data_IF_981328951507
#
_entry.id   IF_981328951507
#
_cell.length_a   1.000
_cell.length_b   1.000
_cell.length_c   1.000
_cell.angle_alpha   90.00
_cell.angle_beta   90.00
_cell.angle_gamma   90.00
#
_symmetry.space_group_name_H-M   'P 1'
#
loop_
_entity.id
_entity.type
_entity.pdbx_description
1 polymer ?
#
# COMPACT_ATOMS: atom_id res chain seq x y z
N UNK A 1 -25.95 17.64 -40.32
CA UNK A 1 -25.00 18.06 -38.52
C UNK A 1 -25.20 16.65 -38.23
N UNK A 2 -24.02 15.96 -38.86
CA UNK A 2 -23.32 14.92 -38.21
C UNK A 2 -23.20 14.73 -36.70
N UNK A 3 -23.80 13.77 -35.78
CA UNK A 3 -24.09 13.30 -34.78
C UNK A 3 -22.21 13.11 -34.44
N UNK A 4 -21.56 13.53 -33.85
CA UNK A 4 -20.21 13.33 -33.23
C UNK A 4 -19.84 12.26 -32.14
N UNK A 5 -20.64 11.18 -32.30
CA UNK A 5 -20.49 10.17 -31.20
C UNK A 5 -18.71 9.80 -30.84
N UNK A 6 -18.25 10.91 -30.15
CA UNK A 6 -17.40 10.39 -29.58
C UNK A 6 -17.32 8.78 -28.47
N UNK A 7 -16.31 8.54 -29.55
CA UNK A 7 -16.05 6.78 -28.73
C UNK A 7 -15.45 7.19 -27.51
N UNK A 8 -16.31 6.69 -26.44
CA UNK A 8 -15.64 6.39 -25.13
C UNK A 8 -14.15 5.59 -25.17
N UNK A 9 -13.01 5.96 -25.05
CA UNK A 9 -11.76 5.35 -25.48
C UNK A 9 -11.96 3.89 -23.73
N UNK A 10 -12.44 3.02 -24.21
CA UNK A 10 -12.09 1.78 -23.27
C UNK A 10 -10.84 1.59 -23.14
N UNK A 11 -10.19 1.85 -22.09
CA UNK A 11 -9.12 1.66 -20.83
C UNK A 11 -8.33 -0.24 -21.34
N UNK A 12 -7.38 -0.09 -20.89
CA UNK A 12 -6.42 -0.84 -20.72
C UNK A 12 -6.48 -1.69 -19.45
N UNK A 13 -5.88 -2.62 -19.27
CA UNK A 13 -5.40 -3.55 -17.83
C UNK A 13 -4.14 -3.37 -18.32
N UNK A 14 -3.40 -2.87 -17.24
CA UNK A 14 -1.54 -2.33 -17.20
C UNK A 14 -0.84 -3.07 -15.89
N UNK A 15 0.36 -3.36 -16.20
CA UNK A 15 0.78 -2.90 -15.08
C UNK A 15 1.96 -2.15 -15.52
N UNK A 16 2.35 -0.84 -14.43
CA UNK A 16 2.81 0.11 -14.37
C UNK A 16 3.84 -0.24 -13.89
N UNK A 17 5.62 0.56 -14.50
CA UNK A 17 6.58 0.84 -13.58
C UNK A 17 6.69 2.17 -13.14
N UNK A 18 7.02 2.44 -12.23
CA UNK A 18 6.92 4.13 -11.87
C UNK A 18 8.35 4.29 -11.06
N UNK A 19 9.17 5.38 -12.29
CA UNK A 19 10.31 5.39 -11.49
C UNK A 19 11.00 4.33 -11.36
N UNK A 20 11.46 3.44 -12.43
CA UNK A 20 12.36 2.17 -12.37
C UNK A 20 11.95 1.44 -11.12
N UNK A 21 11.45 1.73 -10.38
CA UNK A 21 11.59 1.31 -8.38
C UNK A 21 10.05 0.53 -8.00
N UNK A 22 8.98 0.96 -8.60
CA UNK A 22 7.57 0.92 -7.93
C UNK A 22 7.27 0.02 -9.10
N UNK A 23 5.87 -0.87 -8.67
CA UNK A 23 4.97 -1.54 -9.89
C UNK A 23 3.70 -1.28 -8.93
N UNK A 24 2.78 -0.56 -9.81
CA UNK A 24 1.51 -0.87 -10.12
C UNK A 24 0.95 -1.67 -10.75
N UNK A 25 -0.54 -2.29 -10.53
CA UNK A 25 -1.43 -3.15 -11.70
C UNK A 25 -2.74 -2.51 -11.69
N UNK A 26 -3.63 -2.65 -12.65
CA UNK A 26 -4.95 -2.03 -12.79
C UNK A 26 -5.00 -1.60 -14.04
N UNK A 27 -6.47 -1.15 -14.02
CA UNK A 27 -7.07 -0.91 -15.52
C UNK A 27 -6.65 0.66 -15.68
N UNK A 28 -6.19 1.12 -16.67
CA UNK A 28 -5.81 2.36 -17.19
C UNK A 28 -6.94 2.98 -18.08
N UNK A 29 -7.17 4.22 -17.84
CA UNK A 29 -7.80 5.32 -18.48
C UNK A 29 -6.91 6.54 -18.16
N UNK A 30 -7.63 7.58 -19.43
CA UNK A 30 -6.63 8.74 -19.74
C UNK A 30 -8.26 9.80 -19.07
N UNK A 31 -7.41 10.50 -17.95
CA UNK A 31 -7.98 11.62 -17.09
C UNK A 31 -7.91 13.14 -17.33
N UNK A 32 -8.71 13.92 -17.66
CA UNK A 32 -8.12 15.23 -18.38
C UNK A 32 -8.73 16.33 -17.30
N UNK A 33 -9.55 15.69 -16.35
CA UNK A 33 -10.54 16.65 -15.92
C UNK A 33 -9.78 17.49 -14.76
N UNK A 34 -8.88 17.22 -14.18
CA UNK A 34 -7.48 17.84 -13.32
C UNK A 34 -6.84 18.46 -13.55
N UNK A 35 -7.08 19.37 -14.96
CA UNK A 35 -6.28 20.06 -15.54
C UNK A 35 -5.25 19.85 -16.20
N UNK A 36 -4.97 18.65 -16.35
CA UNK A 36 -3.81 18.15 -17.23
C UNK A 36 -4.12 16.61 -17.71
N UNK A 37 -3.77 16.24 -18.87
CA UNK A 37 -3.72 14.51 -19.01
C UNK A 37 -3.15 13.86 -18.18
N UNK A 38 -3.90 12.94 -17.20
CA UNK A 38 -3.74 12.11 -16.06
C UNK A 38 -3.21 10.80 -16.44
N UNK A 39 -2.59 9.78 -16.51
CA UNK A 39 -3.08 8.35 -16.46
C UNK A 39 -3.86 8.37 -14.70
N UNK A 40 -5.05 7.75 -15.44
CA UNK A 40 -5.99 7.25 -14.59
C UNK A 40 -5.61 5.88 -14.66
N UNK A 41 -5.44 5.19 -13.09
CA UNK A 41 -5.56 3.38 -12.48
C UNK A 41 -6.15 3.35 -11.56
N UNK A 42 -7.44 2.14 -12.31
CA UNK A 42 -8.43 1.72 -11.46
C UNK A 42 -7.44 0.45 -10.72
N UNK A 43 -7.26 0.67 -9.33
CA UNK A 43 -6.18 -0.54 -8.98
C UNK A 43 -7.68 -1.53 -7.94
N UNK A 44 -7.73 -2.55 -8.52
CA UNK A 44 -8.48 -3.78 -7.91
C UNK A 44 -8.16 -4.19 -6.32
N UNK A 45 -9.24 -4.12 -6.36
CA UNK A 45 -9.27 -4.77 -4.67
C UNK A 45 -8.15 -6.10 -4.06
N UNK A 46 -7.41 -6.19 -3.07
CA UNK A 46 -6.43 -7.00 -2.62
C UNK A 46 -7.33 -7.72 -1.50
N UNK A 47 -6.56 -8.95 -1.05
CA UNK A 47 -6.94 -9.06 0.20
C UNK A 47 -6.62 -8.21 1.84
N UNK A 48 -5.31 -7.01 1.39
CA UNK A 48 -4.73 -6.73 2.29
C UNK A 48 -5.43 -5.19 2.19
N UNK A 49 -6.35 -4.34 1.27
CA UNK A 49 -6.47 -2.82 0.62
C UNK A 49 -7.73 -3.67 -0.38
N UNK A 50 -8.49 -2.55 0.09
CA UNK A 50 -9.87 -2.50 -0.53
C UNK A 50 -9.22 -1.60 -2.34
N UNK A 51 -10.22 -1.35 -3.52
CA UNK A 51 -10.25 -1.36 -4.80
C UNK A 51 -10.07 0.36 -4.75
N UNK A 52 -9.01 0.77 -5.03
CA UNK A 52 -9.06 2.42 -4.91
C UNK A 52 -8.51 2.79 -6.41
N UNK A 53 -8.18 3.85 -6.87
CA UNK A 53 -7.89 4.67 -8.03
C UNK A 53 -6.35 5.77 -7.60
N UNK A 54 -5.70 5.79 -8.22
CA UNK A 54 -4.59 6.84 -8.58
C UNK A 54 -4.30 7.09 -9.79
N UNK A 55 -4.08 8.62 -9.82
CA UNK A 55 -3.65 9.67 -10.68
C UNK A 55 -1.86 9.65 -11.01
N UNK A 56 -1.67 9.09 -12.06
CA UNK A 56 -0.40 9.70 -12.45
C UNK A 56 0.11 10.63 -13.39
N UNK A 57 1.21 11.17 -13.29
CA UNK A 57 2.04 12.05 -14.46
C UNK A 57 2.65 10.88 -15.23
N UNK A 58 2.38 11.03 -16.84
CA UNK A 58 2.91 10.25 -17.70
C UNK A 58 4.30 10.61 -17.45
N UNK A 59 4.92 11.30 -17.22
CA UNK A 59 6.23 11.41 -16.95
C UNK A 59 6.83 10.69 -15.79
N UNK A 60 6.19 9.86 -14.96
CA UNK A 60 6.40 9.24 -13.77
C UNK A 60 6.30 7.70 -14.04
N UNK A 61 5.83 7.66 -15.81
CA UNK A 61 5.92 6.10 -16.13
C UNK A 61 7.37 5.65 -17.09
N UNK A 62 7.65 4.81 -16.41
CA UNK A 62 9.06 4.54 -16.72
C UNK A 62 8.87 3.08 -17.84
N UNK A 63 8.09 2.21 -17.40
CA UNK A 63 7.57 1.48 -18.64
C UNK A 63 6.12 0.87 -18.37
N UNK A 64 5.57 0.29 -19.28
CA UNK A 64 3.96 -0.15 -19.53
C UNK A 64 3.93 -1.49 -19.80
N UNK A 65 3.45 -2.39 -18.86
CA UNK A 65 3.04 -3.76 -19.90
C UNK A 65 1.65 -3.91 -20.25
N UNK A 66 1.08 -4.05 -21.24
CA UNK A 66 -0.15 -4.60 -21.79
C UNK A 66 -0.76 -5.72 -21.80
N UNK A 67 -1.66 -6.32 -19.98
CA UNK A 67 -1.53 -7.40 -20.15
C UNK A 67 -2.77 -8.04 -19.88
N UNK A 68 -3.32 -9.20 -19.52
CA UNK A 68 -4.73 -9.47 -19.28
C UNK A 68 -4.93 -9.19 -17.95
N UNK A 69 -6.38 -8.97 -17.30
CA UNK A 69 -7.54 -8.94 -16.64
C UNK A 69 -6.73 -9.56 -15.29
N UNK A 70 -6.47 -11.10 -15.64
CA UNK A 70 -5.79 -11.84 -14.57
C UNK A 70 -4.70 -11.93 -14.13
N UNK A 71 -3.77 -11.27 -15.04
CA UNK A 71 -2.62 -11.09 -15.09
C UNK A 71 -2.28 -9.76 -13.38
N UNK A 72 -3.34 -8.90 -14.26
CA UNK A 72 -3.30 -7.78 -13.38
C UNK A 72 -3.69 -7.72 -11.86
N UNK A 73 -5.04 -8.67 -12.01
CA UNK A 73 -5.11 -9.34 -10.50
C UNK A 73 -4.35 -9.95 -9.84
N UNK A 74 -3.53 -11.06 -9.99
CA UNK A 74 -2.23 -11.92 -9.59
C UNK A 74 -1.32 -10.78 -9.50
N UNK A 75 -1.14 -9.49 -10.21
CA UNK A 75 0.24 -8.49 -9.59
C UNK A 75 -0.65 -7.73 -8.38
N UNK A 76 -1.37 -7.62 -8.64
CA UNK A 76 -2.14 -6.71 -7.33
C UNK A 76 -2.09 -6.80 -6.29
N UNK A 77 -2.43 -8.60 -6.46
CA UNK A 77 -2.36 -9.13 -5.12
C UNK A 77 -0.89 -9.83 -4.24
N UNK A 78 -0.33 -9.88 -5.31
CA UNK A 78 1.40 -10.00 -5.27
C UNK A 78 2.08 -9.25 -4.26
N UNK A 79 1.61 -7.53 -4.90
CA UNK A 79 2.23 -6.06 -4.47
C UNK A 79 1.69 -6.20 -3.48
N UNK A 80 -0.09 -6.05 -3.41
CA UNK A 80 -0.69 -5.50 -2.18
C UNK A 80 -0.01 -4.27 -2.23
N UNK A 81 -0.22 -3.26 -2.98
CA UNK A 81 0.31 -2.01 -2.60
C UNK A 81 -0.58 -1.31 -2.17
N UNK A 82 0.16 -0.66 -1.06
CA UNK A 82 -0.67 0.68 -0.18
C UNK A 82 -1.24 1.40 -0.79
N UNK A 83 -2.87 1.54 -0.75
CA UNK A 83 -3.13 2.96 -1.39
C UNK A 83 -2.64 4.47 -0.25
N UNK A 84 -2.78 4.27 0.73
CA UNK A 84 -2.21 5.74 1.31
C UNK A 84 -1.00 5.22 2.39
N UNK A 85 0.07 5.62 2.43
CA UNK A 85 1.36 5.15 3.16
C UNK A 85 0.86 6.53 4.28
N UNK A 86 0.62 6.27 5.21
CA UNK A 86 0.11 6.57 6.69
C UNK A 86 1.57 7.13 7.32
N UNK A 87 2.34 8.23 6.89
CA UNK A 87 3.68 8.47 7.59
C UNK A 87 3.26 8.97 9.14
N UNK A 88 3.47 8.57 10.17
CA UNK A 88 3.40 8.84 11.41
C UNK A 88 4.60 8.32 12.12
N UNK A 89 5.47 9.55 11.99
CA UNK A 89 6.91 9.07 12.63
C UNK A 89 6.36 8.62 14.47
N UNK A 90 5.71 9.26 15.18
CA UNK A 90 5.66 8.94 16.50
C UNK A 90 5.03 7.46 16.47
N UNK A 91 4.43 7.03 15.55
CA UNK A 91 4.04 5.51 15.75
C UNK A 91 5.60 4.61 15.75
N UNK A 92 6.21 4.58 15.19
CA UNK A 92 7.48 4.15 15.36
C UNK A 92 8.08 3.76 16.82
N UNK A 93 7.95 5.20 17.17
CA UNK A 93 8.22 5.59 18.50
C UNK A 93 7.29 4.53 19.30
N UNK A 94 5.93 4.40 19.37
CA UNK A 94 5.15 3.64 19.84
C UNK A 94 5.44 2.43 19.96
N UNK A 95 6.16 1.83 19.07
CA UNK A 95 6.13 0.40 19.24
C UNK A 95 7.50 0.18 20.16
N UNK A 96 8.34 0.71 19.79
CA UNK A 96 9.42 0.96 20.73
C UNK A 96 9.13 0.87 22.17
N UNK A 97 8.54 1.66 22.32
CA UNK A 97 8.05 2.07 23.95
C UNK A 97 7.24 1.14 24.36
N UNK A 98 6.29 0.13 23.48
CA UNK A 98 5.84 -1.14 23.38
C UNK A 98 6.55 -2.26 24.29
N UNK A 99 7.66 -1.97 23.25
CA UNK A 99 8.00 -3.08 23.12
C UNK A 99 9.21 -2.79 25.26
N UNK A 100 9.52 -2.17 24.78
CA UNK A 100 10.72 -1.47 26.69
C UNK A 100 9.59 -1.84 27.55
N UNK A 101 8.25 -1.13 27.59
CA UNK A 101 7.31 -1.38 28.75
C UNK A 101 7.30 -2.81 28.83
N UNK A 102 6.85 -4.01 27.65
CA UNK A 102 7.02 -4.89 28.02
C UNK A 102 8.16 -5.68 28.87
N UNK A 103 9.33 -5.34 28.18
CA UNK A 103 10.71 -5.88 29.24
C UNK A 103 10.76 -5.38 30.17
N UNK A 104 10.38 -4.22 30.50
CA UNK A 104 10.42 -3.50 32.13
C UNK A 104 9.36 -4.78 32.51
N UNK A 105 8.60 -4.55 32.67
CA UNK A 105 7.09 -5.30 33.44
C UNK A 105 7.84 -6.91 33.48
N UNK A 106 8.26 -7.58 32.42
CA UNK A 106 9.31 -8.45 32.93
C UNK A 106 10.39 -8.59 33.95
N UNK A 107 11.25 -7.76 33.63
CA UNK A 107 12.46 -7.54 34.80
C UNK A 107 11.14 -7.28 35.96
N UNK A 108 10.81 -6.54 36.08
CA UNK A 108 10.04 -6.35 37.62
C UNK A 108 9.40 -7.58 37.83
N UNK A 109 8.80 -8.28 37.13
CA UNK A 109 8.11 -9.42 37.73
C UNK A 109 9.28 -10.37 38.18
N UNK A 110 10.50 -10.75 37.47
CA UNK A 110 11.28 -11.56 38.06
C UNK A 110 11.83 -11.49 39.24
N UNK A 111 11.65 -9.50 39.59
CA UNK A 111 12.56 -9.11 40.85
C UNK A 111 11.86 -9.31 42.04
N UNK A 112 10.13 -9.33 41.73
CA UNK A 112 9.28 -9.50 42.39
C UNK A 112 8.88 -10.89 42.85
N UNK A 113 9.14 -12.20 42.08
CA UNK A 113 9.59 -13.49 42.11
C UNK A 113 10.53 -13.83 43.56
N UNK A 114 11.85 -13.17 43.15
CA UNK A 114 13.09 -13.10 43.42
C UNK A 114 12.92 -12.61 44.80
N UNK A 115 12.48 -11.68 45.31
CA UNK A 115 12.00 -11.48 46.54
C UNK A 115 10.83 -11.66 47.44
N UNK A 116 10.13 -12.63 46.99
CA UNK A 116 9.33 -12.87 47.43
C UNK A 116 9.45 -14.69 47.71
N UNK A 117 10.83 -15.04 47.62
CA UNK A 117 10.96 -16.58 48.31
C UNK A 117 11.76 -15.78 49.53
N UNK A 118 11.06 -16.83 50.71
CA UNK A 118 11.63 -17.16 52.27
C UNK A 118 13.02 -17.15 52.06
N UNK A 119 13.54 -16.25 52.76
CA UNK A 119 14.91 -16.85 52.95
C UNK A 119 15.20 -18.15 53.94
N UNK A 120 15.16 -19.56 53.62
CA UNK A 120 15.03 -20.57 54.22
C UNK A 120 15.87 -20.37 55.64
N UNK A 121 15.32 -20.27 56.73
CA UNK A 121 16.04 -20.30 58.18
C UNK A 121 16.85 -21.37 58.64
N UNK A 122 18.25 -21.06 58.52
CA UNK A 122 18.94 -22.50 58.86
C UNK A 122 18.68 -22.97 60.34
#
# INVERSE_FOLDING_TARGET
MSEVTQEIEKGRWVILELFGHKVIAGYMSTDESLGAPLIRLDVPETRAYPAFTRHYNPSAIYSVSYVSQEAVQYTAEAISENPVSVYVPELGELTRLQQENKDMKETIFRFQQALSKPRLSD
#
